data_IF_200817173277
#
_entry.id   IF_200817173277
#
_cell.length_a   1.000
_cell.length_b   1.000
_cell.length_c   1.000
_cell.angle_alpha   90.00
_cell.angle_beta   90.00
_cell.angle_gamma   90.00
#
_symmetry.space_group_name_H-M   'P 1'
#
loop_
_entity.id
_entity.type
_entity.pdbx_description
1 polymer ?
#
# COMPACT_ATOMS: atom_id res chain seq x y z
N UNK A 1 23.06 -35.34 21.40
CA UNK A 1 21.92 -34.78 22.06
C UNK A 1 21.24 -33.75 21.00
N UNK A 2 19.74 -34.98 20.56
CA UNK A 2 19.07 -34.17 19.22
C UNK A 2 18.40 -32.83 20.09
N UNK A 3 18.49 -31.85 19.83
CA UNK A 3 17.37 -30.52 19.75
C UNK A 3 16.16 -30.98 19.65
N UNK A 4 15.13 -30.91 20.47
CA UNK A 4 13.65 -30.79 20.04
C UNK A 4 13.48 -29.77 18.80
N UNK A 5 12.63 -30.37 17.68
CA UNK A 5 12.44 -28.89 16.83
C UNK A 5 11.58 -28.16 18.18
N UNK A 6 12.53 -26.81 17.70
CA UNK A 6 11.56 -25.66 18.44
C UNK A 6 10.07 -25.42 18.63
N UNK A 7 9.05 -25.50 19.52
CA UNK A 7 7.90 -25.14 19.46
C UNK A 7 7.60 -24.46 17.92
N UNK A 8 6.61 -24.71 16.84
CA UNK A 8 6.12 -24.15 16.06
C UNK A 8 5.90 -22.62 16.42
N UNK A 9 5.07 -22.25 17.62
CA UNK A 9 5.01 -20.89 17.70
C UNK A 9 6.08 -19.94 18.06
N UNK A 10 6.78 -20.64 18.63
CA UNK A 10 8.32 -20.08 19.31
C UNK A 10 8.81 -19.83 17.88
N UNK A 11 9.12 -20.47 16.79
CA UNK A 11 9.64 -20.47 15.65
C UNK A 11 9.21 -19.26 14.55
N UNK A 12 7.51 -19.50 14.99
CA UNK A 12 6.71 -18.17 13.92
C UNK A 12 6.66 -17.13 14.95
N UNK A 13 7.19 -16.84 16.12
CA UNK A 13 7.27 -15.53 16.81
C UNK A 13 8.56 -14.94 16.82
N UNK A 14 9.66 -15.70 16.82
CA UNK A 14 11.17 -15.41 16.29
C UNK A 14 11.28 -15.10 15.31
N UNK A 15 11.00 -15.81 13.72
CA UNK A 15 10.84 -15.29 12.62
C UNK A 15 10.07 -13.85 12.28
N UNK A 16 9.09 -13.71 12.58
CA UNK A 16 8.16 -12.43 12.78
C UNK A 16 9.23 -10.88 13.65
N UNK A 17 9.54 -11.66 14.51
CA UNK A 17 10.72 -10.58 15.25
C UNK A 17 11.64 -10.22 14.59
N UNK A 18 12.07 -11.41 14.27
CA UNK A 18 13.81 -11.22 13.42
C UNK A 18 13.42 -10.35 11.92
N UNK A 19 12.42 -10.85 11.22
CA UNK A 19 12.39 -10.07 9.82
C UNK A 19 11.67 -8.61 10.56
N UNK A 20 11.36 -8.48 11.71
CA UNK A 20 10.38 -6.87 11.83
C UNK A 20 11.89 -5.88 12.29
N UNK A 21 12.92 -7.06 13.09
CA UNK A 21 13.66 -5.85 13.20
C UNK A 21 14.88 -5.55 12.25
N UNK A 22 15.48 -6.77 11.43
CA UNK A 22 15.68 -6.58 9.80
C UNK A 22 14.99 -4.97 9.00
N UNK A 23 14.04 -5.46 9.05
CA UNK A 23 13.62 -4.18 8.00
C UNK A 23 13.48 -2.99 8.57
N UNK A 24 13.39 -2.79 10.01
CA UNK A 24 13.31 -1.66 10.52
C UNK A 24 15.22 -0.96 10.78
N UNK A 25 16.12 -1.52 10.49
CA UNK A 25 16.93 -1.38 10.17
C UNK A 25 17.15 -1.19 8.46
N UNK A 26 17.12 -2.01 7.72
CA UNK A 26 17.29 -2.28 6.58
C UNK A 26 16.42 -0.92 5.57
N UNK A 27 15.26 -0.35 5.93
CA UNK A 27 14.08 0.39 5.46
C UNK A 27 14.35 2.09 6.10
N UNK A 28 14.85 2.02 7.19
CA UNK A 28 15.21 3.60 7.79
C UNK A 28 15.08 4.43 6.87
N UNK A 29 16.34 4.35 6.25
CA UNK A 29 16.38 5.75 5.23
C UNK A 29 15.47 5.94 4.30
N UNK A 30 14.82 5.17 3.77
CA UNK A 30 14.02 4.78 2.55
C UNK A 30 12.61 5.32 3.56
N UNK A 31 12.26 4.89 4.44
CA UNK A 31 11.33 5.42 5.43
C UNK A 31 11.36 7.10 5.52
N UNK A 32 12.01 7.56 5.91
CA UNK A 32 13.32 8.72 6.58
C UNK A 32 12.71 9.59 4.90
N UNK A 33 13.14 9.44 4.10
CA UNK A 33 13.29 9.88 2.91
C UNK A 33 11.10 9.54 2.03
N UNK A 34 10.59 9.10 2.44
CA UNK A 34 9.07 9.16 2.12
C UNK A 34 8.18 10.07 3.11
N UNK A 35 9.14 9.96 4.55
CA UNK A 35 8.39 10.75 5.31
C UNK A 35 8.78 12.41 4.77
N UNK A 36 9.78 12.73 4.33
CA UNK A 36 10.42 14.14 4.29
C UNK A 36 9.39 14.22 3.16
N UNK A 37 9.41 13.56 2.21
CA UNK A 37 8.19 13.88 0.92
C UNK A 37 7.06 13.82 1.06
N UNK A 38 6.52 13.15 2.14
CA UNK A 38 5.13 13.26 2.68
C UNK A 38 4.72 14.27 3.52
N UNK A 39 5.69 14.99 4.18
CA UNK A 39 5.74 16.24 4.52
C UNK A 39 6.17 17.76 3.65
N UNK A 40 6.67 17.73 2.81
CA UNK A 40 6.52 18.51 1.85
C UNK A 40 5.37 18.77 0.94
N UNK A 41 4.47 17.54 0.72
CA UNK A 41 3.38 17.37 0.22
C UNK A 41 2.49 18.08 0.65
N UNK A 42 2.29 17.91 2.14
CA UNK A 42 1.73 18.45 3.42
C UNK A 42 1.65 19.85 3.50
N UNK A 43 3.14 20.63 3.57
CA UNK A 43 3.28 21.58 3.77
C UNK A 43 2.44 22.44 2.02
N UNK A 44 2.97 21.82 0.78
CA UNK A 44 2.12 22.28 -0.35
C UNK A 44 0.67 22.14 -0.29
N UNK A 45 0.03 21.84 0.81
CA UNK A 45 -2.05 22.10 0.67
C UNK A 45 -1.93 21.03 -0.31
N UNK A 46 -1.50 19.53 -0.24
CA UNK A 46 -1.75 18.53 -0.97
C UNK A 46 -1.93 17.67 -0.45
N UNK A 47 -2.45 16.56 -0.88
CA UNK A 47 -2.75 15.16 -0.95
C UNK A 47 -1.93 14.34 -0.68
N UNK A 48 -2.28 13.19 -0.09
CA UNK A 48 -1.29 11.36 -0.37
C UNK A 48 -2.63 10.94 -0.57
N UNK A 49 -2.24 10.13 -1.73
CA UNK A 49 -3.12 9.22 -1.93
C UNK A 49 -2.65 8.14 -2.00
N UNK A 50 -3.30 6.86 -1.26
CA UNK A 50 -2.65 5.99 -0.98
C UNK A 50 -3.37 4.55 -1.65
N UNK A 51 -2.90 3.43 -2.49
CA UNK A 51 -3.52 2.36 -3.09
C UNK A 51 -2.95 1.20 -3.00
N UNK A 52 -3.90 0.01 -3.12
CA UNK A 52 -3.38 -1.32 -2.54
C UNK A 52 -4.55 -2.06 -3.26
N UNK A 53 -4.22 -3.24 -4.08
CA UNK A 53 -5.22 -4.40 -4.47
C UNK A 53 -5.13 -5.46 -3.56
N UNK A 54 -5.94 -6.27 -3.97
CA UNK A 54 -6.47 -7.22 -2.84
C UNK A 54 -6.01 -7.40 -1.34
N UNK A 55 -5.22 -8.00 -0.50
CA UNK A 55 -4.83 -8.04 0.74
C UNK A 55 -4.35 -6.52 1.21
N UNK A 56 -3.33 -5.82 0.13
CA UNK A 56 -2.69 -4.59 0.17
C UNK A 56 -3.74 -3.17 0.32
N UNK A 57 -5.00 -3.83 -0.13
CA UNK A 57 -5.76 -2.37 0.59
C UNK A 57 -5.90 -2.27 1.73
N UNK A 58 -5.87 -2.99 2.60
CA UNK A 58 -5.58 -2.97 4.09
C UNK A 58 -4.38 -2.30 4.27
N UNK A 59 -3.40 -2.10 4.20
CA UNK A 59 -2.46 -1.14 4.68
C UNK A 59 -2.67 0.39 3.81
N UNK A 60 -3.46 -0.05 2.54
CA UNK A 60 -3.51 1.66 2.16
C UNK A 60 -4.61 2.24 3.00
N UNK A 61 -5.67 1.60 3.51
CA UNK A 61 -6.39 1.99 4.29
C UNK A 61 -6.26 2.70 5.92
N UNK A 62 -4.90 1.42 6.54
CA UNK A 62 -4.57 1.83 7.62
C UNK A 62 -3.86 2.71 8.28
N UNK A 63 -4.07 3.90 7.48
CA UNK A 63 -3.52 5.27 7.36
C UNK A 63 -4.66 5.92 6.97
N UNK A 64 -5.47 5.85 6.52
CA UNK A 64 -6.95 6.21 5.99
C UNK A 64 -7.71 6.93 6.99
N UNK A 65 -8.27 8.14 7.66
CA UNK A 65 -9.67 8.34 8.46
C UNK A 65 -9.52 7.51 9.87
N UNK A 66 -8.37 7.28 10.62
CA UNK A 66 -8.10 6.89 12.10
C UNK A 66 -7.58 7.84 12.97
N UNK A 67 -8.36 7.43 14.34
CA UNK A 67 -7.39 8.45 15.33
C UNK A 67 -6.25 8.65 15.38
N UNK A 68 -5.36 9.60 15.44
CA UNK A 68 -3.80 9.86 15.21
C UNK A 68 -3.46 9.86 13.73
N UNK A 69 -4.20 9.47 12.84
CA UNK A 69 -4.23 9.79 11.26
C UNK A 69 -4.30 11.42 10.97
N UNK A 70 -3.03 11.20 9.78
CA UNK A 70 -3.04 12.83 9.12
C UNK A 70 -4.00 13.03 7.88
N UNK A 71 -4.86 14.04 8.47
CA UNK A 71 -5.90 14.72 7.55
C UNK A 71 -5.81 14.36 6.27
N UNK A 72 -4.42 14.74 5.90
CA UNK A 72 -4.49 14.78 4.08
C UNK A 72 -3.77 14.05 3.28
N UNK A 73 -3.93 12.45 4.31
CA UNK A 73 -4.37 11.22 3.23
C UNK A 73 -5.71 10.80 2.76
N UNK A 74 -6.22 10.48 1.64
CA UNK A 74 -7.08 9.81 0.78
C UNK A 74 -6.66 8.48 0.40
N UNK A 75 -7.65 7.60 0.16
CA UNK A 75 -7.55 6.20 -0.05
C UNK A 75 -8.22 5.76 -1.62
N UNK A 76 -7.20 5.69 -2.30
CA UNK A 76 -7.87 5.34 -4.01
C UNK A 76 -8.52 3.95 -3.72
N UNK A 77 -9.77 3.91 -3.70
CA UNK A 77 -10.61 2.46 -3.16
C UNK A 77 -11.24 2.25 -4.50
N UNK A 78 -11.32 0.86 -4.40
CA UNK A 78 -12.71 -0.14 -5.65
C UNK A 78 -13.08 -1.19 -4.96
N UNK A 79 -13.96 -1.49 -4.34
CA UNK A 79 -14.87 -2.38 -4.02
C UNK A 79 -14.56 -3.84 -4.99
N UNK A 80 -14.29 -3.68 -6.33
CA UNK A 80 -14.07 -4.71 -7.15
C UNK A 80 -12.79 -5.22 -7.16
N UNK A 81 -11.95 -4.50 -6.68
CA UNK A 81 -10.17 -4.86 -6.15
C UNK A 81 -9.98 -5.16 -4.63
N UNK A 82 -11.12 -5.34 -4.20
CA UNK A 82 -11.23 -5.80 -2.83
C UNK A 82 -11.90 -7.41 -2.86
N UNK A 83 -11.28 -8.00 -1.35
CA UNK A 83 -11.53 -9.53 -1.95
C UNK A 83 -12.69 -10.33 -0.97
N UNK A 84 -13.80 -9.36 -0.76
CA UNK A 84 -14.74 -9.47 0.20
C UNK A 84 -15.98 -9.90 -0.89
N UNK A 85 -16.30 -9.32 -2.31
CA UNK A 85 -16.79 -9.67 -3.19
C UNK A 85 -16.49 -10.77 -3.58
N UNK A 86 -15.42 -11.28 -4.11
CA UNK A 86 -15.19 -12.46 -5.44
C UNK A 86 -13.56 -12.37 -5.35
N UNK A 87 -12.71 -13.35 -4.99
CA UNK A 87 -11.13 -13.45 -4.97
C UNK A 87 -10.94 -13.69 -6.86
N UNK A 88 -11.44 -14.02 -7.24
CA UNK A 88 -11.30 -14.56 -8.93
C UNK A 88 -11.59 -13.08 -9.86
N UNK A 89 -12.48 -12.67 -9.40
CA UNK A 89 -13.29 -11.18 -9.92
C UNK A 89 -12.27 -10.09 -10.07
N UNK A 90 -11.81 -10.34 -8.75
CA UNK A 90 -11.05 -9.22 -8.26
C UNK A 90 -9.50 -9.21 -9.14
N UNK A 91 -8.74 -10.24 -8.83
CA UNK A 91 -7.65 -11.19 -9.97
C UNK A 91 -8.02 -10.47 -11.62
N UNK A 92 -8.90 -10.59 -11.48
CA UNK A 92 -9.34 -10.14 -13.47
C UNK A 92 -9.59 -8.41 -13.64
N UNK A 93 -10.17 -8.01 -12.61
CA UNK A 93 -10.06 -6.61 -12.26
C UNK A 93 -8.66 -6.08 -12.49
N UNK A 94 -8.18 -6.49 -11.62
CA UNK A 94 -6.60 -6.12 -11.63
C UNK A 94 -5.74 -5.61 -12.80
N UNK A 95 -6.49 -6.73 -14.11
CA UNK A 95 -5.86 -6.71 -15.43
C UNK A 95 -6.85 -6.15 -16.83
N UNK A 96 -7.41 -5.67 -16.21
CA UNK A 96 -8.49 -5.15 -16.88
C UNK A 96 -7.88 -3.11 -17.24
N UNK A 97 -7.99 -3.04 -18.37
CA UNK A 97 -7.48 -1.71 -18.83
C UNK A 97 -8.28 -0.50 -18.57
N UNK A 98 -9.55 -1.00 -18.09
CA UNK A 98 -10.62 0.63 -17.90
C UNK A 98 -10.65 0.50 -16.25
N UNK A 99 -9.34 -0.34 -15.38
CA UNK A 99 -9.51 -0.21 -13.81
C UNK A 99 -9.07 1.07 -13.49
N UNK A 100 -7.85 1.56 -14.35
CA UNK A 100 -7.19 2.97 -13.71
C UNK A 100 -7.82 3.68 -13.97
N UNK A 101 -8.57 4.22 -15.56
CA UNK A 101 -9.34 4.82 -15.64
C UNK A 101 -10.71 5.23 -15.08
N UNK A 102 -10.99 4.38 -14.46
CA UNK A 102 -12.15 4.77 -13.28
C UNK A 102 -11.54 5.00 -12.23
N UNK A 103 -10.72 4.40 -11.68
CA UNK A 103 -10.46 4.58 -10.56
C UNK A 103 -10.03 6.14 -10.44
N UNK A 104 -8.88 6.90 -11.47
CA UNK A 104 -9.10 8.07 -11.67
C UNK A 104 -9.87 9.03 -11.46
N UNK A 105 -10.79 8.55 -12.46
CA UNK A 105 -12.44 9.65 -12.26
C UNK A 105 -13.11 9.53 -11.30
N UNK A 106 -12.73 8.41 -10.30
CA UNK A 106 -13.60 8.73 -9.03
C UNK A 106 -12.66 9.04 -7.84
N UNK A 107 -11.31 8.71 -8.05
CA UNK A 107 -10.35 9.76 -7.29
C UNK A 107 -9.58 10.33 -8.05
N UNK A 108 -9.68 11.56 -8.66
CA UNK A 108 -9.03 12.84 -8.78
C UNK A 108 -7.76 12.35 -8.32
N UNK A 109 -6.77 13.00 -9.13
CA UNK A 109 -5.60 13.15 -8.59
C UNK A 109 -5.20 14.45 -9.55
N UNK A 110 -4.42 15.49 -8.86
CA UNK A 110 -3.92 17.09 -9.11
C UNK A 110 -2.40 16.85 -8.71
N UNK A 111 -1.60 17.59 -10.00
CA UNK A 111 -0.44 18.01 -9.97
C UNK A 111 0.13 18.14 -8.25
N UNK A 112 0.97 17.48 -8.09
CA UNK A 112 1.78 18.29 -6.43
C UNK A 112 0.96 16.93 -5.42
N UNK A 113 -0.07 16.35 -5.64
CA UNK A 113 -0.11 14.85 -4.92
C UNK A 113 0.47 14.15 -5.00
N UNK A 114 0.78 13.38 -3.84
CA UNK A 114 1.45 11.78 -4.05
C UNK A 114 0.83 10.68 -3.44
N UNK A 115 1.55 9.78 -4.64
CA UNK A 115 0.57 8.50 -4.48
C UNK A 115 1.56 7.13 -3.40
N UNK A 116 1.24 7.17 -2.74
CA UNK A 116 1.58 5.80 -2.14
C UNK A 116 1.18 4.63 -2.61
N UNK A 117 1.96 3.46 -3.56
CA UNK A 117 1.50 2.60 -4.20
C UNK A 117 2.24 1.23 -3.01
N UNK A 118 1.10 0.68 -2.50
CA UNK A 118 1.25 -0.92 -1.93
C UNK A 118 0.78 -1.94 -2.60
N UNK A 119 2.02 -2.84 -2.51
CA UNK A 119 1.83 -4.39 -3.80
C UNK A 119 2.99 -5.56 -3.19
N UNK A 120 2.52 -6.48 -2.20
CA UNK A 120 3.66 -7.27 -2.01
C UNK A 120 4.73 -7.95 -3.41
N UNK A 121 3.68 -8.04 -4.67
CA UNK A 121 4.98 -8.74 -5.72
C UNK A 121 5.01 -7.35 -6.56
N UNK A 122 4.84 -6.88 -6.36
CA UNK A 122 5.10 -5.42 -7.09
C UNK A 122 4.52 -5.36 -8.77
N UNK A 123 3.71 -6.55 -9.61
CA UNK A 123 3.62 -7.21 -10.46
C UNK A 123 2.23 -6.61 -10.83
N UNK A 124 1.36 -5.87 -10.22
CA UNK A 124 0.40 -6.36 -10.65
C UNK A 124 -0.45 -5.19 -11.71
N UNK A 125 -1.05 -4.99 -12.99
CA UNK A 125 -1.28 -4.60 -14.06
C UNK A 125 -2.08 -3.13 -13.34
N UNK A 126 -2.70 -2.59 -12.77
CA UNK A 126 -3.74 -1.52 -12.05
C UNK A 126 -2.39 -1.10 -11.62
N UNK A 127 -2.01 -1.61 -10.60
CA UNK A 127 -1.00 -0.68 -9.48
C UNK A 127 0.03 -0.21 -10.21
N UNK A 128 0.70 -1.00 -11.54
CA UNK A 128 1.69 -0.50 -12.35
C UNK A 128 1.29 0.66 -13.13
N UNK A 129 0.24 0.57 -13.86
CA UNK A 129 -0.60 1.68 -15.08
C UNK A 129 -0.88 2.84 -13.69
N UNK A 130 -1.58 2.69 -12.53
CA UNK A 130 -1.56 3.74 -11.77
C UNK A 130 -0.68 4.70 -11.59
N UNK A 131 0.20 3.69 -11.11
CA UNK A 131 1.72 4.18 -10.74
C UNK A 131 2.14 5.08 -11.92
N UNK A 132 2.44 4.71 -12.71
CA UNK A 132 2.68 5.02 -13.88
C UNK A 132 2.07 6.72 -14.25
N UNK A 133 0.91 6.39 -14.36
CA UNK A 133 -0.09 7.89 -14.25
C UNK A 133 -0.32 8.77 -13.49
N UNK A 134 0.38 8.14 -12.19
CA UNK A 134 0.53 9.70 -11.20
C UNK A 134 2.18 10.13 -11.28
N UNK A 135 2.92 9.68 -12.41
CA UNK A 135 4.11 10.18 -12.78
C UNK A 135 3.45 11.44 -14.03
N UNK A 136 2.57 11.18 -14.74
CA UNK A 136 2.43 12.02 -15.88
C UNK A 136 1.65 13.59 -15.75
#
# INVERSE_FOLDING_TARGET
MSMSPSNPLDQFTKQVSDLLATQAHSQRDSIEAAASHFADVICADKLIHTFGTGHSHILAEEIFYRAGGLANVSVVVDDELMLHKAVVSATNKERESATVSNLLASHPMVSGDCLLVISNSGGNGATLELAKKAKE
#
